data_IF_605704313014
#
_entry.id   IF_605704313014
#
_cell.length_a   1.000
_cell.length_b   1.000
_cell.length_c   1.000
_cell.angle_alpha   90.00
_cell.angle_beta   90.00
_cell.angle_gamma   90.00
#
_symmetry.space_group_name_H-M   'P 1'
#
loop_
_entity.id
_entity.type
_entity.pdbx_description
1 polymer ?
#
# COMPACT_ATOMS: atom_id res chain seq x y z
N UNK A 1 8.70 -22.38 25.79
CA UNK A 1 9.52 -22.30 24.31
C UNK A 1 9.25 -22.01 23.52
N UNK A 2 7.79 -22.83 22.98
CA UNK A 2 7.10 -22.35 21.85
C UNK A 2 6.48 -21.02 21.22
N UNK A 3 6.14 -20.60 23.03
CA UNK A 3 5.25 -18.89 22.95
C UNK A 3 6.76 -17.53 21.94
N UNK A 4 8.17 -18.58 23.18
CA UNK A 4 9.44 -17.36 23.13
C UNK A 4 9.79 -17.64 21.50
N UNK A 5 9.44 -18.39 20.89
CA UNK A 5 10.04 -18.21 18.94
C UNK A 5 8.54 -17.85 18.34
N UNK A 6 7.87 -17.99 18.58
CA UNK A 6 6.14 -17.81 17.74
C UNK A 6 6.30 -15.94 17.93
N UNK A 7 6.46 -15.07 18.96
CA UNK A 7 6.20 -13.88 18.85
C UNK A 7 7.44 -13.33 17.98
N UNK A 8 8.78 -13.66 18.21
CA UNK A 8 9.64 -12.49 17.09
C UNK A 8 9.13 -12.95 16.06
N UNK A 9 8.63 -14.55 15.69
CA UNK A 9 8.28 -14.71 14.37
C UNK A 9 7.36 -13.95 13.45
N UNK A 10 6.10 -13.89 14.50
CA UNK A 10 4.73 -12.74 14.10
C UNK A 10 5.51 -11.47 14.00
N UNK A 11 6.71 -10.89 14.69
CA UNK A 11 6.86 -10.05 14.25
C UNK A 11 7.41 -9.28 13.40
N UNK A 12 9.08 -10.25 13.18
CA UNK A 12 9.48 -10.11 11.68
C UNK A 12 8.71 -10.59 10.41
N UNK A 13 7.33 -10.96 10.89
CA UNK A 13 6.85 -11.42 9.64
C UNK A 13 5.75 -10.09 9.18
N UNK A 14 5.61 -9.46 10.08
CA UNK A 14 4.83 -7.73 10.00
C UNK A 14 5.58 -7.23 9.75
N UNK A 15 6.64 -6.88 9.83
CA UNK A 15 7.38 -5.54 9.54
C UNK A 15 7.99 -5.95 8.41
N UNK A 16 8.19 -7.72 7.78
CA UNK A 16 8.33 -7.77 6.49
C UNK A 16 7.32 -7.26 5.65
N UNK A 17 5.73 -7.33 5.78
CA UNK A 17 4.79 -6.93 5.30
C UNK A 17 4.69 -5.70 5.44
N UNK A 18 4.75 -4.88 6.47
CA UNK A 18 4.69 -3.11 6.30
C UNK A 18 5.71 -2.81 5.39
N UNK A 19 7.01 -3.40 5.54
CA UNK A 19 8.26 -3.16 4.22
C UNK A 19 8.06 -3.40 2.89
N UNK A 20 7.14 -4.13 2.75
CA UNK A 20 6.84 -5.14 1.66
C UNK A 20 5.61 -3.48 0.58
N UNK A 21 4.53 -3.75 1.78
CA UNK A 21 3.92 -2.85 1.41
C UNK A 21 4.44 -1.28 1.12
N UNK A 22 5.05 -0.50 2.23
CA UNK A 22 5.64 0.68 1.69
C UNK A 22 6.39 0.42 0.37
N UNK A 23 7.24 -0.61 0.50
CA UNK A 23 8.18 -0.57 -0.80
C UNK A 23 7.46 -0.18 -1.81
N UNK A 24 6.08 -1.43 -2.42
CA UNK A 24 5.68 -1.48 -3.44
C UNK A 24 5.06 -0.28 -3.93
N UNK A 25 4.45 0.79 -2.77
CA UNK A 25 4.07 2.02 -2.62
C UNK A 25 4.74 3.04 -3.77
N UNK A 26 6.07 3.01 -2.67
CA UNK A 26 6.55 4.02 -3.45
C UNK A 26 7.13 3.54 -4.95
N UNK A 27 7.39 1.99 -5.29
CA UNK A 27 7.52 1.98 -6.66
C UNK A 27 5.91 2.26 -7.17
N UNK A 28 5.13 1.97 -6.57
CA UNK A 28 4.05 2.65 -7.83
C UNK A 28 3.73 4.03 -8.39
N UNK A 29 4.34 4.92 -6.97
CA UNK A 29 4.45 6.16 -6.94
C UNK A 29 5.34 6.90 -8.12
N UNK A 30 6.51 5.55 -8.33
CA UNK A 30 7.64 6.23 -9.09
C UNK A 30 7.12 5.77 -10.57
N UNK A 31 6.38 4.43 -10.60
CA UNK A 31 5.54 3.99 -12.07
C UNK A 31 4.83 5.02 -12.25
N UNK A 32 4.08 5.50 -11.57
CA UNK A 32 2.86 6.75 -12.23
C UNK A 32 3.40 7.74 -12.63
N UNK A 33 4.39 8.21 -11.63
CA UNK A 33 5.21 9.58 -12.05
C UNK A 33 5.98 9.27 -13.58
N UNK A 34 6.65 8.18 -13.95
CA UNK A 34 6.84 7.56 -15.13
C UNK A 34 5.77 7.64 -16.12
N UNK A 35 4.81 6.90 -16.22
CA UNK A 35 3.80 7.35 -16.59
C UNK A 35 3.29 8.73 -17.37
N UNK A 36 2.93 8.84 -16.21
CA UNK A 36 3.05 10.85 -17.07
C UNK A 36 3.75 10.97 -17.81
N UNK A 37 4.86 11.49 -17.55
CA UNK A 37 5.90 11.73 -18.15
C UNK A 37 6.13 10.93 -19.40
N UNK A 38 5.56 9.92 -19.64
CA UNK A 38 5.95 9.30 -20.86
C UNK A 38 4.83 9.52 -21.81
N UNK A 39 3.62 9.53 -21.58
CA UNK A 39 2.15 9.20 -21.96
C UNK A 39 2.07 10.67 -22.31
N UNK A 40 2.78 11.83 -21.76
CA UNK A 40 2.85 12.86 -22.58
C UNK A 40 3.51 13.22 -23.46
N UNK A 41 4.56 12.43 -23.86
CA UNK A 41 5.78 12.33 -25.21
C UNK A 41 5.39 11.29 -26.14
N UNK A 42 4.94 10.31 -25.24
CA UNK A 42 4.18 9.08 -26.67
C UNK A 42 3.23 8.07 -25.90
N UNK A 43 1.62 8.55 -26.42
CA UNK A 43 0.92 7.51 -25.92
C UNK A 43 0.99 5.50 -25.30
N UNK A 44 1.72 5.68 -26.75
CA UNK A 44 2.02 3.91 -26.39
C UNK A 44 3.05 3.64 -25.54
N UNK A 45 4.24 4.54 -25.52
CA UNK A 45 5.81 4.11 -24.76
C UNK A 45 4.33 4.49 -23.22
N UNK A 46 3.70 5.20 -23.10
CA UNK A 46 3.14 4.95 -21.48
C UNK A 46 2.39 3.52 -21.05
N UNK A 47 1.88 2.17 -22.27
CA UNK A 47 0.91 1.72 -21.77
C UNK A 47 2.21 0.59 -21.46
N UNK A 48 3.31 0.86 -21.85
CA UNK A 48 4.33 -0.54 -20.71
C UNK A 48 4.93 -0.14 -19.69
N UNK A 49 4.82 1.44 -19.49
CA UNK A 49 4.90 1.56 -18.12
C UNK A 49 3.98 0.78 -17.02
N UNK A 50 3.28 0.84 -17.48
CA UNK A 50 2.21 0.54 -16.32
C UNK A 50 1.44 -1.22 -16.19
N UNK A 51 2.39 -1.60 -17.52
CA UNK A 51 2.53 -3.18 -17.85
C UNK A 51 3.23 -3.85 -16.55
N UNK A 52 4.23 -3.15 -16.37
CA UNK A 52 5.09 -3.17 -15.58
C UNK A 52 5.13 -3.40 -13.95
N UNK A 53 3.78 -2.58 -13.66
CA UNK A 53 3.14 -2.27 -12.33
C UNK A 53 2.01 -3.61 -12.15
N UNK A 54 2.25 -4.24 -13.17
CA UNK A 54 0.98 -5.34 -12.87
C UNK A 54 2.19 -6.71 -12.09
N UNK A 55 3.01 -6.47 -12.40
CA UNK A 55 4.75 -7.59 -11.61
C UNK A 55 4.37 -7.41 -9.90
N UNK A 56 4.34 -6.40 -9.75
CA UNK A 56 3.90 -5.79 -8.13
C UNK A 56 3.05 -5.74 -7.20
N UNK A 57 1.97 -6.67 -8.05
CA UNK A 57 0.85 -6.97 -7.88
C UNK A 57 0.60 -8.07 -6.63
N UNK A 58 1.58 -9.31 -6.68
CA UNK A 58 1.62 -10.47 -5.97
C UNK A 58 2.52 -9.82 -4.72
N UNK A 59 2.88 -9.02 -4.68
CA UNK A 59 4.09 -8.84 -3.93
C UNK A 59 3.40 -7.60 -2.48
N UNK A 60 2.23 -7.11 -3.14
CA UNK A 60 1.68 -5.95 -2.20
C UNK A 60 0.25 -6.84 -1.65
N UNK A 61 -0.61 -8.19 -2.60
CA UNK A 61 -0.89 -8.80 -1.45
C UNK A 61 -0.27 -9.69 -0.86
N UNK A 62 0.98 -10.65 -1.07
CA UNK A 62 1.35 -11.21 -0.04
C UNK A 62 2.15 -10.32 1.44
N UNK A 63 2.55 -8.88 1.05
CA UNK A 63 2.04 -8.34 2.12
C UNK A 63 1.44 -7.49 3.17
N UNK A 64 -0.17 -7.83 2.84
CA UNK A 64 -1.09 -7.29 2.98
C UNK A 64 -0.94 -8.71 3.87
N UNK A 65 -1.56 -9.76 3.75
CA UNK A 65 -1.60 -11.02 4.07
C UNK A 65 -0.64 -10.93 5.62
N UNK A 66 0.43 -11.15 5.03
CA UNK A 66 1.69 -11.23 6.06
C UNK A 66 1.67 -9.98 7.14
N UNK A 67 1.31 -8.46 7.23
CA UNK A 67 0.45 -7.61 7.81
C UNK A 67 -0.30 -8.05 8.81
N UNK A 68 -1.32 -8.66 7.97
CA UNK A 68 -3.07 -8.52 8.80
C UNK A 68 -2.46 -9.93 9.72
N UNK A 69 -2.14 -11.06 8.80
CA UNK A 69 -2.29 -12.36 10.19
C UNK A 69 -1.03 -12.37 11.18
N UNK A 70 -0.13 -11.65 10.86
CA UNK A 70 1.25 -11.39 12.20
C UNK A 70 0.74 -10.66 12.82
N UNK A 71 -0.21 -9.73 12.66
CA UNK A 71 -0.29 -8.57 13.19
C UNK A 71 -1.43 -8.71 14.65
N UNK A 72 -2.50 -10.03 13.78
CA UNK A 72 -3.66 -10.16 14.94
C UNK A 72 -3.02 -11.71 15.06
N UNK A 73 -1.65 -12.48 15.12
CA UNK A 73 -1.21 -13.30 15.66
C UNK A 73 -0.55 -13.03 16.77
N UNK A 74 -0.17 -11.57 16.68
CA UNK A 74 0.41 -10.86 17.73
C UNK A 74 -0.65 -10.09 18.56
N UNK A 75 -1.43 -9.91 18.58
CA UNK A 75 -2.20 -9.52 19.79
C UNK A 75 -2.68 -10.70 19.96
N UNK A 76 -3.28 -12.14 19.82
CA UNK A 76 -3.31 -13.15 20.32
C UNK A 76 -2.76 -14.06 21.18
N UNK A 77 -1.36 -13.86 20.64
CA UNK A 77 -0.40 -14.28 21.50
C UNK A 77 -0.38 -13.40 22.92
N UNK A 78 -0.53 -12.13 23.08
CA UNK A 78 -0.39 -11.43 23.98
C UNK A 78 -1.34 -11.18 24.80
N UNK A 79 -2.55 -11.75 24.60
CA UNK A 79 -3.64 -12.27 25.40
C UNK A 79 -4.54 -10.60 24.94
N UNK A 80 -4.23 -9.58 24.49
CA UNK A 80 -4.63 -8.56 23.54
C UNK A 80 -4.13 -7.60 24.42
N UNK A 81 -3.12 -7.45 24.75
CA UNK A 81 -2.32 -6.48 25.64
C UNK A 81 -2.17 -5.08 25.49
N UNK A 82 -1.86 -4.69 23.89
CA UNK A 82 -1.41 -4.36 23.33
C UNK A 82 -2.52 -3.86 22.67
N UNK A 83 -3.86 -4.06 22.60
CA UNK A 83 -5.14 -3.60 22.24
C UNK A 83 -5.63 -2.86 23.38
N UNK A 84 -5.05 -2.29 24.44
CA UNK A 84 -5.41 -1.68 25.54
C UNK A 84 -4.58 -0.19 25.18
N UNK A 85 -3.37 -0.26 24.49
CA UNK A 85 -2.15 1.02 24.14
C UNK A 85 -3.07 1.69 22.72
N UNK A 86 -2.77 2.68 23.34
CA UNK A 86 -3.77 3.87 22.45
C UNK A 86 -2.70 4.13 21.34
N UNK A 87 -1.50 3.81 20.79
CA UNK A 87 -0.22 3.65 20.24
C UNK A 87 -0.77 2.73 19.25
N UNK A 88 -1.17 1.65 19.84
CA UNK A 88 -1.41 0.39 18.88
C UNK A 88 -2.74 0.43 18.37
N UNK A 89 -3.66 1.07 18.53
CA UNK A 89 -4.70 0.98 18.21
C UNK A 89 -4.93 2.08 16.83
N UNK A 90 -4.28 3.10 17.27
CA UNK A 90 -3.99 4.11 16.32
C UNK A 90 -3.34 3.81 14.99
N UNK A 91 -2.32 3.00 15.52
CA UNK A 91 -1.60 1.84 14.29
C UNK A 91 -2.42 1.25 13.09
N UNK A 92 -2.43 0.62 14.43
CA UNK A 92 -3.79 -0.77 13.41
C UNK A 92 -4.72 0.05 12.60
N UNK A 93 -5.36 1.01 13.32
CA UNK A 93 -6.38 1.44 12.43
C UNK A 93 -5.84 2.40 11.33
N UNK A 94 -5.08 2.91 11.20
CA UNK A 94 -4.48 3.03 10.02
C UNK A 94 -3.99 2.36 9.29
N UNK A 95 -3.78 1.28 9.36
CA UNK A 95 -3.28 0.02 8.69
C UNK A 95 -4.67 -0.55 7.97
N UNK A 96 -5.51 -0.62 8.60
CA UNK A 96 -6.41 -1.09 8.21
C UNK A 96 -7.38 -0.19 6.90
N UNK A 97 -7.11 1.25 7.57
CA UNK A 97 -7.39 2.43 6.43
C UNK A 97 -6.14 1.96 4.85
N UNK A 98 -5.35 1.90 5.16
CA UNK A 98 -4.43 1.66 4.09
C UNK A 98 -5.07 0.80 2.99
N UNK A 99 -5.43 -0.41 3.89
CA UNK A 99 -5.46 -1.80 3.34
C UNK A 99 -6.98 -1.16 2.18
N UNK A 100 -8.14 -1.04 3.26
CA UNK A 100 -9.39 -0.14 2.68
C UNK A 100 -9.22 0.66 1.26
N UNK A 101 -8.63 1.70 1.56
CA UNK A 101 -8.05 2.79 0.09
C UNK A 101 -7.59 1.91 -0.60
N UNK A 102 -6.86 0.93 -0.50
CA UNK A 102 -5.64 0.65 -1.65
C UNK A 102 -6.79 -0.47 -2.75
N UNK A 103 -7.53 -1.27 -1.75
CA UNK A 103 -8.83 -1.98 -2.40
C UNK A 103 -9.75 -1.12 -3.20
N UNK A 104 -10.34 -0.69 -2.34
CA UNK A 104 -11.63 0.44 -2.87
C UNK A 104 -11.08 1.45 -3.87
N UNK A 105 -10.55 1.94 -3.81
CA UNK A 105 -10.13 3.54 -4.35
C UNK A 105 -8.57 3.11 -4.77
N UNK A 106 -7.35 2.56 -4.60
CA UNK A 106 -6.57 1.67 -5.31
C UNK A 106 -7.19 1.37 -6.61
N UNK A 107 -7.74 -0.16 -6.27
CA UNK A 107 -7.77 -0.81 -7.50
C UNK A 107 -8.92 -0.57 -8.64
N UNK A 108 -9.63 0.53 -8.10
CA UNK A 108 -10.90 1.47 -8.96
C UNK A 108 -10.05 2.08 -9.65
N UNK A 109 -9.44 2.96 -9.77
CA UNK A 109 -8.42 3.73 -10.34
C UNK A 109 -7.59 3.38 -11.38
N UNK A 110 -6.83 2.23 -10.77
CA UNK A 110 -6.17 1.54 -11.79
C UNK A 110 -6.80 1.03 -12.94
N UNK A 111 -7.41 0.23 -12.78
CA UNK A 111 -8.64 -0.85 -13.59
C UNK A 111 -9.02 0.67 -14.29
N UNK A 112 -9.67 1.60 -13.91
CA UNK A 112 -10.05 2.70 -14.87
C UNK A 112 -9.19 3.23 -15.86
N UNK A 113 -7.51 3.60 -15.45
CA UNK A 113 -6.79 3.97 -16.06
C UNK A 113 -6.36 3.19 -17.08
N UNK A 114 -6.28 1.47 -16.61
CA UNK A 114 -5.78 0.73 -17.81
C UNK A 114 -6.84 0.61 -19.06
N UNK A 115 -8.05 1.34 -18.68
CA UNK A 115 -9.42 1.20 -19.59
C UNK A 115 -9.52 2.22 -20.20
N UNK A 116 -9.18 3.54 -19.70
CA UNK A 116 -9.04 4.65 -20.38
C UNK A 116 -7.60 4.89 -21.73
N UNK A 117 -6.55 3.91 -21.23
CA UNK A 117 -5.43 4.41 -21.97
C UNK A 117 -5.91 3.25 -23.06
N UNK A 118 -6.29 1.92 -23.08
CA UNK A 118 -6.57 1.30 -24.06
C UNK A 118 -7.86 2.20 -25.45
N UNK A 119 -8.19 2.74 -24.82
CA UNK A 119 -9.20 3.43 -25.54
C UNK A 119 -8.77 4.88 -26.47
N UNK A 120 -8.52 4.92 -27.73
CA UNK A 120 -7.59 6.25 -28.64
C UNK A 120 -8.63 7.14 -28.26
N UNK A 121 -10.10 7.47 -27.59
CA UNK A 121 -10.37 8.34 -27.55
C UNK A 121 -10.20 8.78 -25.82
N UNK A 122 -10.06 8.42 -24.87
CA UNK A 122 -9.84 8.35 -23.58
C UNK A 122 -8.58 9.37 -23.13
N UNK A 123 -7.48 10.05 -24.50
CA UNK A 123 -6.51 10.76 -23.79
C UNK A 123 -7.03 12.01 -23.06
N UNK A 124 -8.30 12.58 -23.32
CA UNK A 124 -8.49 13.90 -22.46
C UNK A 124 -9.06 13.33 -21.34
N UNK A 125 -10.00 12.56 -20.89
CA UNK A 125 -9.93 10.76 -20.00
C UNK A 125 -9.25 10.73 -18.95
N UNK A 126 -7.73 10.44 -19.24
CA UNK A 126 -6.86 9.98 -18.88
C UNK A 126 -6.02 11.00 -18.11
N UNK A 127 -6.26 12.61 -18.87
CA UNK A 127 -5.90 13.39 -18.19
C UNK A 127 -6.22 13.96 -16.50
N UNK A 128 -7.82 13.58 -16.61
CA UNK A 128 -8.29 13.78 -15.40
C UNK A 128 -7.88 13.11 -14.46
N UNK A 129 -7.29 11.90 -14.44
CA UNK A 129 -7.51 10.84 -13.45
C UNK A 129 -5.57 11.10 -12.53
N UNK A 130 -5.10 12.15 -13.27
CA UNK A 130 -3.77 12.53 -12.80
C UNK A 130 -4.07 13.25 -11.23
N UNK A 131 -5.14 13.99 -10.89
CA UNK A 131 -5.04 14.70 -9.73
C UNK A 131 -5.76 13.21 -8.70
N UNK A 132 -6.46 12.72 -8.93
CA UNK A 132 -7.34 11.19 -8.08
C UNK A 132 -6.06 10.16 -7.51
N UNK A 133 -5.24 9.75 -8.98
CA UNK A 133 -4.14 8.98 -8.10
C UNK A 133 -3.22 9.88 -7.82
N UNK A 134 -2.88 10.71 -7.98
CA UNK A 134 -1.61 11.39 -6.80
C UNK A 134 -2.22 11.35 -5.48
N UNK A 135 -2.96 11.97 -5.56
CA UNK A 135 -3.72 11.97 -3.86
C UNK A 135 -3.76 10.64 -3.59
N UNK A 136 -4.54 9.44 -4.23
CA UNK A 136 -4.27 8.36 -3.38
C UNK A 136 -3.03 7.89 -3.07
N UNK A 137 -1.94 7.81 -3.69
CA UNK A 137 0.00 7.82 -3.38
C UNK A 137 0.26 8.92 -2.10
N UNK A 138 -0.58 9.65 -2.57
CA UNK A 138 -0.22 11.12 -1.64
C UNK A 138 -0.81 10.61 0.16
N UNK A 139 -1.62 10.21 0.09
CA UNK A 139 -2.54 9.35 1.22
C UNK A 139 -1.70 8.25 1.83
N UNK A 140 -1.48 7.28 0.89
CA UNK A 140 -1.21 5.79 1.25
C UNK A 140 0.41 6.24 2.06
N UNK A 141 1.54 6.86 1.25
CA UNK A 141 2.48 7.31 1.68
C UNK A 141 2.52 8.45 2.56
N UNK A 142 1.73 9.18 3.06
CA UNK A 142 1.54 9.99 4.85
C UNK A 142 1.30 8.92 5.73
N UNK A 143 0.51 7.97 4.86
CA UNK A 143 -0.28 6.79 6.62
C UNK A 143 0.89 6.08 6.78
N UNK A 144 1.72 5.90 5.53
CA UNK A 144 3.01 4.55 5.87
C UNK A 144 4.26 5.69 6.53
N UNK A 145 4.26 6.34 6.28
CA UNK A 145 4.98 7.29 7.38
C UNK A 145 4.05 7.89 8.46
N UNK A 146 3.27 7.96 8.95
CA UNK A 146 3.08 7.94 10.35
C UNK A 146 3.08 6.70 10.86
N UNK A 147 2.74 5.30 10.08
CA UNK A 147 2.93 4.20 10.74
C UNK A 147 4.21 4.10 11.15
N UNK A 148 5.45 3.87 9.97
CA UNK A 148 6.22 4.34 11.13
C UNK A 148 7.09 5.34 11.92
N UNK A 149 7.05 6.52 12.06
CA UNK A 149 6.71 7.71 12.66
C UNK A 149 6.31 7.02 14.30
N UNK A 150 5.27 6.41 14.11
CA UNK A 150 4.28 5.60 15.37
C UNK A 150 5.08 4.36 15.83
N UNK A 151 5.59 3.92 15.10
CA UNK A 151 6.76 2.57 15.27
C UNK A 151 7.74 2.72 16.12
N UNK A 152 8.25 3.97 16.20
CA UNK A 152 9.45 4.73 16.76
C UNK A 152 8.33 5.43 18.18
N UNK A 153 8.35 6.11 18.14
CA UNK A 153 7.37 6.50 19.20
C UNK A 153 6.05 6.62 19.92
N UNK A 154 6.29 5.41 20.72
CA UNK A 154 5.10 4.84 21.44
C UNK A 154 4.60 6.38 22.53
N UNK A 155 3.54 6.22 22.91
CA UNK A 155 2.47 6.86 23.44
C UNK A 155 1.82 6.04 24.25
N UNK A 156 1.08 6.50 25.13
CA UNK A 156 -0.18 5.73 26.19
C UNK A 156 -1.05 7.05 26.43
#
# INVERSE_FOLDING_TARGET
MILQTLYPLALVLHLTGLTLLAGTTIIDYVVFRKFWRRFQAAPKDGLAVLQVQSLFQPFIITGMLLLILSGVGMMALTGGVFGEQVWFRVKFGIVLVIIANGILVGRRLAARLRGLVKDESGVQQVAGMRRPLGWFHAVQLTCFAIIIVLSVFKFN
#
